data_IF_774077693106
#
_entry.id   IF_774077693106
#
_cell.length_a   1.000
_cell.length_b   1.000
_cell.length_c   1.000
_cell.angle_alpha   90.00
_cell.angle_beta   90.00
_cell.angle_gamma   90.00
#
_symmetry.space_group_name_H-M   'P 1'
#
loop_
_entity.id
_entity.type
_entity.pdbx_description
1 polymer ?
#
# COMPACT_ATOMS: atom_id res chain seq x y z
N UNK A 1 -2.63 64.60 25.39
CA UNK A 1 -1.46 64.42 26.16
C UNK A 1 -0.01 63.26 26.09
N UNK A 2 0.58 63.87 25.50
CA UNK A 2 1.88 63.20 25.28
C UNK A 2 2.67 61.89 25.55
N UNK A 3 2.27 61.12 24.44
CA UNK A 3 3.31 59.90 23.72
C UNK A 3 4.76 60.21 24.36
N UNK A 4 5.07 59.58 25.32
CA UNK A 4 6.54 59.41 25.76
C UNK A 4 6.97 57.98 25.06
N UNK A 5 7.38 58.08 23.94
CA UNK A 5 8.29 57.35 23.26
C UNK A 5 9.68 56.95 24.32
N UNK A 6 9.52 56.35 24.45
CA UNK A 6 10.78 55.49 25.81
C UNK A 6 12.18 55.34 24.48
N UNK A 7 13.04 56.44 25.04
CA UNK A 7 14.33 55.85 24.05
C UNK A 7 15.41 54.96 23.89
N UNK A 8 14.86 53.81 24.52
CA UNK A 8 15.53 52.13 23.99
C UNK A 8 14.59 51.90 22.88
N UNK A 9 15.00 51.72 21.51
CA UNK A 9 14.48 51.25 20.54
C UNK A 9 14.35 50.16 20.78
N UNK A 10 13.38 49.59 20.46
CA UNK A 10 12.62 48.51 20.38
C UNK A 10 13.23 47.35 19.51
N UNK A 11 14.47 46.64 20.63
CA UNK A 11 15.20 46.03 19.29
C UNK A 11 13.93 44.34 19.07
N UNK A 12 14.53 44.06 17.70
CA UNK A 12 14.24 43.15 16.82
C UNK A 12 13.91 42.24 17.77
N UNK A 13 12.95 41.28 16.88
CA UNK A 13 13.03 39.81 16.63
C UNK A 13 12.88 39.41 18.26
N UNK A 14 12.06 39.53 19.36
CA UNK A 14 12.00 38.45 20.46
C UNK A 14 10.15 37.48 19.80
N UNK A 15 10.62 37.13 18.74
CA UNK A 15 9.45 36.22 18.15
C UNK A 15 9.57 35.07 18.07
N UNK A 16 9.73 34.55 18.80
CA UNK A 16 10.73 33.34 18.79
C UNK A 16 9.81 32.75 20.14
N UNK A 17 9.80 33.45 21.32
CA UNK A 17 9.11 33.04 22.36
C UNK A 17 7.39 32.77 21.85
N UNK A 18 7.06 31.79 22.54
CA UNK A 18 5.34 31.29 22.17
C UNK A 18 4.62 32.35 22.81
N UNK A 19 3.71 33.27 22.33
CA UNK A 19 2.92 34.45 22.31
C UNK A 19 1.47 33.73 22.45
N UNK A 20 1.07 33.22 23.80
CA UNK A 20 -0.29 32.68 24.36
C UNK A 20 -1.32 33.81 23.69
N UNK A 21 -2.22 33.34 22.93
CA UNK A 21 -3.30 34.43 22.09
C UNK A 21 -4.20 33.83 23.67
N UNK A 22 -4.41 35.04 24.15
CA UNK A 22 -5.38 34.69 25.99
C UNK A 22 -7.16 35.38 25.30
N UNK A 23 -7.45 35.18 23.78
CA UNK A 23 -8.75 34.64 23.01
C UNK A 23 -8.70 33.67 22.89
N UNK A 24 -7.90 32.71 22.49
CA UNK A 24 -8.22 31.68 22.11
C UNK A 24 -8.03 30.83 23.12
N UNK A 25 -7.16 31.39 24.43
CA UNK A 25 -7.42 30.38 25.67
C UNK A 25 -8.96 30.52 26.22
N UNK A 26 -8.89 31.74 26.38
CA UNK A 26 -10.68 32.13 26.96
C UNK A 26 -11.41 31.03 26.44
N UNK A 27 -11.57 31.11 25.15
CA UNK A 27 -12.75 30.68 24.15
C UNK A 27 -12.57 29.10 24.36
N UNK A 28 -10.92 28.26 24.65
CA UNK A 28 -11.22 26.84 24.93
C UNK A 28 -11.45 26.59 26.10
N UNK A 29 -11.30 27.60 27.26
CA UNK A 29 -11.68 27.40 28.14
C UNK A 29 -13.28 27.44 28.27
N UNK A 30 -13.89 28.40 28.32
CA UNK A 30 -15.23 28.34 28.12
C UNK A 30 -15.81 27.03 27.46
N UNK A 31 -15.21 26.71 26.18
CA UNK A 31 -15.96 25.82 25.44
C UNK A 31 -15.83 24.13 26.81
N UNK A 32 -14.52 24.13 27.02
CA UNK A 32 -14.14 23.04 28.45
C UNK A 32 -15.19 23.36 29.70
N UNK A 33 -15.26 24.35 29.99
CA UNK A 33 -16.42 24.73 30.97
C UNK A 33 -17.76 24.47 30.60
N UNK A 34 -18.14 24.19 29.46
CA UNK A 34 -19.75 24.06 29.09
C UNK A 34 -19.57 22.73 28.52
N UNK A 35 -18.69 22.14 28.07
CA UNK A 35 -18.75 20.45 28.35
C UNK A 35 -18.88 20.25 29.50
N UNK A 36 -17.99 20.55 30.29
CA UNK A 36 -18.16 20.22 31.60
C UNK A 36 -19.52 20.50 32.37
N UNK A 37 -20.04 21.32 32.32
CA UNK A 37 -21.64 21.87 32.48
C UNK A 37 -22.82 21.02 31.68
N UNK A 38 -22.38 20.51 31.04
CA UNK A 38 -23.40 20.12 30.17
C UNK A 38 -23.43 17.94 30.71
N UNK A 39 -21.52 17.70 30.85
CA UNK A 39 -21.84 16.36 31.35
C UNK A 39 -22.34 16.51 33.13
N UNK A 40 -22.21 17.46 33.87
CA UNK A 40 -22.72 17.88 35.09
C UNK A 40 -24.75 17.70 35.05
N UNK A 41 -25.02 18.37 34.15
CA UNK A 41 -26.56 18.08 34.13
C UNK A 41 -26.93 16.80 33.75
N UNK A 42 -25.88 16.07 32.32
CA UNK A 42 -26.69 15.09 32.21
C UNK A 42 -26.16 13.62 33.29
N UNK A 43 -24.89 13.99 34.46
CA UNK A 43 -25.17 13.27 35.68
C UNK A 43 -26.15 13.36 36.99
N UNK A 44 -26.63 14.69 36.71
CA UNK A 44 -27.37 14.91 38.12
C UNK A 44 -29.50 14.06 37.46
N UNK A 45 -29.40 14.66 36.28
CA UNK A 45 -30.88 13.90 35.46
C UNK A 45 -30.26 12.35 35.24
N UNK A 46 -29.44 12.14 35.31
CA UNK A 46 -29.17 10.52 35.15
C UNK A 46 -29.50 9.98 36.97
N UNK A 47 -28.98 10.43 37.93
CA UNK A 47 -29.16 10.33 39.28
C UNK A 47 -30.32 10.78 39.87
N UNK A 48 -31.43 11.71 39.28
CA UNK A 48 -32.71 11.98 39.18
C UNK A 48 -33.57 10.82 39.06
N UNK A 49 -33.17 10.12 37.93
CA UNK A 49 -33.98 9.08 37.15
C UNK A 49 -33.68 7.45 37.83
N UNK A 50 -32.98 8.05 38.80
CA UNK A 50 -31.80 6.53 39.70
C UNK A 50 -31.62 5.50 38.46
N UNK A 51 -30.64 6.24 37.38
CA UNK A 51 -30.08 5.62 36.83
C UNK A 51 -28.77 5.91 37.11
N UNK A 52 -27.46 4.67 36.89
CA UNK A 52 -25.89 5.27 36.62
C UNK A 52 -25.53 5.69 35.40
N UNK A 53 -24.79 6.90 35.36
CA UNK A 53 -24.43 7.67 34.46
C UNK A 53 -23.41 7.15 33.85
N UNK A 54 -23.34 6.85 32.66
CA UNK A 54 -22.38 6.69 31.43
C UNK A 54 -22.56 7.73 30.85
N UNK A 55 -20.84 7.93 30.36
CA UNK A 55 -20.70 8.88 29.05
C UNK A 55 -21.26 8.25 27.96
N UNK A 56 -21.91 8.74 27.16
CA UNK A 56 -22.00 8.45 25.74
C UNK A 56 -20.55 8.33 25.04
N UNK A 57 -20.65 7.56 24.08
CA UNK A 57 -19.46 7.23 23.52
C UNK A 57 -19.69 8.03 21.74
N UNK A 58 -18.08 8.93 21.22
CA UNK A 58 -18.62 9.93 20.59
C UNK A 58 -17.39 9.57 19.74
N UNK A 59 -17.25 9.02 18.37
CA UNK A 59 -18.53 8.92 17.49
C UNK A 59 -19.12 7.66 17.92
N UNK A 60 -20.49 7.49 17.62
CA UNK A 60 -21.39 6.22 17.24
C UNK A 60 -20.90 4.85 17.49
N UNK A 61 -20.77 3.86 18.56
CA UNK A 61 -20.60 2.82 18.69
C UNK A 61 -20.23 1.79 17.24
N UNK A 62 -18.88 2.17 16.64
CA UNK A 62 -18.91 1.09 16.06
C UNK A 62 -18.81 -0.15 16.89
N UNK A 63 -19.79 -1.59 16.73
CA UNK A 63 -19.48 -2.94 17.48
C UNK A 63 -18.44 -3.47 17.24
N UNK A 64 -17.79 -4.19 18.81
CA UNK A 64 -17.02 -4.59 18.84
C UNK A 64 -16.38 -5.97 17.40
N UNK A 65 -15.97 -5.53 16.71
CA UNK A 65 -15.67 -6.95 15.40
C UNK A 65 -14.44 -7.93 15.84
N UNK A 66 -14.60 -8.38 15.05
CA UNK A 66 -13.06 -9.55 15.35
C UNK A 66 -11.67 -8.56 15.08
N UNK A 67 -11.01 -8.82 15.70
CA UNK A 67 -9.79 -7.59 16.25
C UNK A 67 -8.86 -8.28 14.65
N UNK A 68 -8.57 -7.67 13.61
CA UNK A 68 -8.33 -8.14 12.23
C UNK A 68 -6.63 -7.95 12.65
N UNK A 69 -5.69 -7.15 13.54
CA UNK A 69 -4.58 -6.32 13.35
C UNK A 69 -3.81 -7.46 14.42
N UNK A 70 -3.00 -8.63 13.74
CA UNK A 70 -1.49 -8.95 14.20
C UNK A 70 -1.13 -7.89 15.60
N UNK A 71 -0.78 -7.78 17.03
CA UNK A 71 -0.15 -7.49 17.35
C UNK A 71 1.30 -7.80 17.74
N UNK A 72 2.29 -6.95 16.84
CA UNK A 72 3.88 -7.21 16.91
C UNK A 72 4.42 -6.94 18.23
N UNK A 73 4.34 -7.86 19.33
CA UNK A 73 5.03 -7.96 20.64
C UNK A 73 6.80 -8.16 20.20
N UNK A 74 7.09 -8.54 19.04
CA UNK A 74 8.30 -9.42 19.16
C UNK A 74 9.38 -8.03 18.63
N UNK A 75 9.10 -7.06 18.06
CA UNK A 75 9.68 -5.93 17.41
C UNK A 75 11.05 -5.45 18.30
N UNK A 76 10.73 -5.26 20.01
CA UNK A 76 11.22 -5.13 20.93
C UNK A 76 12.25 -5.87 21.52
N UNK A 77 11.94 -7.42 20.83
CA UNK A 77 12.58 -8.37 21.71
C UNK A 77 14.51 -8.18 21.49
N UNK A 78 15.29 -8.15 22.75
CA UNK A 78 16.21 -7.96 22.96
C UNK A 78 16.76 -6.51 22.29
N UNK A 79 16.34 -5.55 22.22
CA UNK A 79 16.35 -4.10 22.04
C UNK A 79 16.46 -3.59 23.39
N UNK A 80 17.57 -2.99 23.65
CA UNK A 80 18.02 -1.66 24.79
C UNK A 80 17.38 -0.02 24.11
N UNK A 81 16.36 0.07 24.89
CA UNK A 81 15.68 1.74 24.17
C UNK A 81 16.49 2.86 25.67
N UNK A 82 17.09 3.62 25.58
CA UNK A 82 17.13 4.63 26.40
C UNK A 82 16.60 5.31 26.22
N UNK A 83 15.41 5.81 27.68
CA UNK A 83 14.37 6.59 27.82
C UNK A 83 14.72 7.94 28.27
N UNK A 84 14.55 9.22 27.69
CA UNK A 84 14.99 10.58 28.21
C UNK A 84 14.13 9.98 29.61
N UNK A 85 15.16 10.53 30.57
CA UNK A 85 14.12 11.66 31.92
C UNK A 85 13.57 12.28 31.89
N UNK A 86 12.36 12.20 32.16
CA UNK A 86 11.25 13.02 31.83
C UNK A 86 10.26 12.55 30.50
N UNK A 87 10.30 11.58 29.62
CA UNK A 87 9.31 11.18 28.47
C UNK A 87 8.22 10.23 29.25
N UNK A 88 8.31 9.53 30.27
CA UNK A 88 6.85 9.36 31.10
C UNK A 88 7.39 9.09 32.61
N UNK A 89 6.01 9.85 32.79
CA UNK A 89 5.85 10.20 34.54
C UNK A 89 4.47 8.80 35.01
N UNK A 90 5.22 7.52 35.15
CA UNK A 90 4.24 6.53 35.72
C UNK A 90 3.83 5.61 33.71
N UNK A 91 2.75 5.68 34.18
CA UNK A 91 2.03 5.13 33.03
C UNK A 91 1.76 5.93 31.91
N UNK A 92 2.01 6.82 32.06
CA UNK A 92 1.05 7.93 31.23
C UNK A 92 2.60 9.08 30.01
N UNK A 93 2.54 9.06 28.84
CA UNK A 93 3.92 9.43 27.87
C UNK A 93 4.48 7.90 27.57
N UNK A 94 5.40 9.12 26.48
CA UNK A 94 6.42 7.39 26.20
C UNK A 94 7.87 7.38 26.74
N UNK A 95 7.27 6.30 27.72
CA UNK A 95 8.20 5.78 28.11
C UNK A 95 8.79 4.68 27.39
N UNK A 96 9.00 3.47 28.37
CA UNK A 96 9.77 2.44 27.79
C UNK A 96 8.70 0.94 27.83
N UNK A 97 8.37 0.52 27.01
CA UNK A 97 7.43 -0.18 26.37
C UNK A 97 6.21 -0.35 25.35
N UNK A 98 5.37 -0.83 25.48
CA UNK A 98 4.07 -0.88 24.51
C UNK A 98 3.32 -0.10 24.98
N UNK A 99 3.32 1.27 23.44
CA UNK A 99 2.69 2.65 22.89
C UNK A 99 1.29 2.50 23.43
N UNK A 100 0.31 2.95 23.61
CA UNK A 100 -0.99 3.14 23.08
C UNK A 100 -1.60 4.44 22.60
N UNK A 101 -1.38 5.52 21.52
CA UNK A 101 -2.05 6.94 21.29
C UNK A 101 -2.96 6.88 21.18
N UNK A 102 -3.95 5.88 21.65
CA UNK A 102 -5.66 6.31 21.91
C UNK A 102 -5.41 7.06 23.47
N UNK A 103 -4.94 6.10 24.51
CA UNK A 103 -4.93 6.55 26.16
C UNK A 103 -3.82 7.26 26.37
N UNK A 104 -2.83 7.49 25.63
CA UNK A 104 -1.88 8.21 26.00
C UNK A 104 -0.73 7.00 27.58
N UNK A 105 -0.90 5.69 26.99
CA UNK A 105 -0.93 4.57 28.48
C UNK A 105 0.80 3.88 27.72
N UNK A 106 1.52 4.13 28.30
CA UNK A 106 2.69 2.61 27.83
C UNK A 106 2.46 2.46 29.10
N UNK A 107 3.09 0.42 28.82
CA UNK A 107 3.06 -0.63 29.12
C UNK A 107 4.35 -1.20 29.05
N UNK A 108 4.55 -1.60 30.18
CA UNK A 108 6.12 -2.48 30.44
C UNK A 108 5.88 -3.47 29.94
N UNK A 109 5.03 -4.63 30.05
CA UNK A 109 4.41 -5.96 30.47
C UNK A 109 3.18 -6.16 28.66
N UNK A 110 3.37 -7.27 28.02
CA UNK A 110 2.50 -7.74 27.37
C UNK A 110 1.11 -8.43 27.43
N UNK A 111 1.04 -8.46 29.00
CA UNK A 111 0.20 -9.43 29.49
C UNK A 111 -1.12 -7.72 29.79
N UNK A 112 -0.51 -6.81 30.41
CA UNK A 112 -0.95 -5.77 30.84
C UNK A 112 -1.26 -4.51 29.47
N UNK A 113 -0.52 -5.06 28.21
CA UNK A 113 -0.52 -4.19 27.24
C UNK A 113 -2.00 -5.29 26.69
N UNK A 114 -2.36 -6.25 26.15
CA UNK A 114 -3.35 -6.75 25.77
C UNK A 114 -4.34 -6.46 26.72
N UNK A 115 -4.52 -6.86 28.23
CA UNK A 115 -5.47 -6.37 29.26
C UNK A 115 -5.87 -4.90 28.88
N UNK A 116 -5.16 -3.90 28.82
CA UNK A 116 -5.46 -2.53 28.58
C UNK A 116 -5.90 -2.30 26.81
N UNK A 117 -5.96 -2.98 25.92
CA UNK A 117 -6.70 -3.20 24.78
C UNK A 117 -7.97 -3.84 24.89
N UNK A 118 -8.32 -4.69 25.63
CA UNK A 118 -9.46 -5.20 25.96
C UNK A 118 -10.45 -4.65 27.14
N UNK A 119 -9.62 -3.56 27.90
CA UNK A 119 -10.35 -2.75 28.62
C UNK A 119 -11.62 -1.75 28.15
N UNK A 120 -12.17 -1.76 28.68
CA UNK A 120 -13.36 -1.12 28.65
C UNK A 120 -12.80 0.83 28.32
N UNK A 121 -11.94 0.95 29.13
CA UNK A 121 -11.47 2.14 29.12
C UNK A 121 -10.93 2.56 27.48
N UNK A 122 -10.63 1.65 27.05
CA UNK A 122 -9.72 2.02 26.16
C UNK A 122 -10.99 1.70 24.48
N UNK A 123 -11.50 0.61 24.87
CA UNK A 123 -12.54 0.78 24.18
C UNK A 123 -14.10 1.88 23.74
N UNK A 124 -13.89 2.51 25.02
CA UNK A 124 -14.46 3.59 24.94
C UNK A 124 -13.90 4.65 24.51
N UNK A 125 -12.22 5.18 24.42
CA UNK A 125 -11.39 5.85 23.54
C UNK A 125 -11.73 6.09 22.22
N UNK A 126 -11.61 4.02 21.65
CA UNK A 126 -11.95 3.75 20.51
C UNK A 126 -13.28 4.49 19.52
N UNK A 127 -14.34 4.29 20.86
CA UNK A 127 -15.66 4.46 20.19
C UNK A 127 -16.03 3.10 19.37
N UNK A 128 -15.99 1.88 20.43
CA UNK A 128 -16.25 0.74 20.21
C UNK A 128 -17.34 0.14 21.20
N UNK A 129 -17.99 -0.53 20.88
CA UNK A 129 -18.82 -1.16 22.23
C UNK A 129 -18.04 -1.96 22.68
N UNK A 130 -18.12 -2.03 24.26
CA UNK A 130 -17.65 -3.72 24.49
C UNK A 130 -18.38 -4.67 24.66
N UNK A 131 -19.66 -4.30 24.38
CA UNK A 131 -20.74 -5.41 24.02
C UNK A 131 -20.61 -6.75 22.35
N UNK A 132 -20.76 -7.83 22.59
CA UNK A 132 -20.58 -8.97 21.93
C UNK A 132 -21.77 -9.42 21.57
N UNK A 133 -21.59 -9.04 20.49
CA UNK A 133 -23.42 -10.03 19.73
C UNK A 133 -23.31 -11.01 19.65
N UNK A 134 -24.50 -12.01 19.94
CA UNK A 134 -24.41 -13.73 19.42
C UNK A 134 -25.23 -13.84 18.31
N UNK A 135 -23.85 -14.78 17.89
CA UNK A 135 -23.92 -15.22 16.25
C UNK A 135 -25.10 -15.85 15.90
N UNK A 136 -25.66 -15.59 14.85
CA UNK A 136 -26.85 -16.63 14.31
C UNK A 136 -26.29 -17.85 13.55
N UNK A 137 -26.78 -18.80 13.13
CA UNK A 137 -26.47 -19.69 12.43
C UNK A 137 -25.91 -19.47 10.82
N UNK A 138 -26.74 -18.55 10.54
CA UNK A 138 -26.31 -18.00 9.06
C UNK A 138 -24.67 -17.82 9.11
N UNK A 139 -24.65 -16.55 10.10
CA UNK A 139 -23.03 -15.92 10.23
C UNK A 139 -22.29 -17.74 10.69
N UNK A 140 -22.57 -18.19 11.31
CA UNK A 140 -21.50 -19.28 11.99
C UNK A 140 -21.76 -20.10 9.96
N UNK A 141 -22.59 -19.99 8.94
CA UNK A 141 -22.33 -20.76 8.17
C UNK A 141 -21.19 -20.07 7.23
N UNK A 142 -21.45 -18.94 7.12
CA UNK A 142 -20.82 -17.83 6.12
C UNK A 142 -19.49 -17.67 6.69
N UNK A 143 -18.89 -17.85 8.02
CA UNK A 143 -17.79 -18.20 8.30
C UNK A 143 -16.98 -19.04 8.22
N UNK A 144 -17.64 -20.62 8.43
CA UNK A 144 -17.45 -21.68 7.91
C UNK A 144 -16.90 -21.35 6.24
N UNK A 145 -17.66 -21.03 5.47
CA UNK A 145 -17.16 -20.83 3.81
C UNK A 145 -15.57 -20.23 3.98
N UNK A 146 -16.28 -19.24 5.15
CA UNK A 146 -14.66 -18.03 4.38
C UNK A 146 -13.17 -19.05 4.68
N UNK A 147 -13.41 -19.51 5.96
CA UNK A 147 -12.31 -19.90 6.73
C UNK A 147 -11.96 -21.66 5.59
N UNK A 148 -12.76 -22.24 4.78
CA UNK A 148 -12.55 -23.13 3.89
C UNK A 148 -11.98 -22.36 2.57
N UNK A 149 -12.32 -20.96 2.02
CA UNK A 149 -11.76 -20.54 0.94
C UNK A 149 -10.61 -20.02 1.38
N UNK A 150 -9.86 -19.70 2.95
CA UNK A 150 -8.65 -19.29 3.16
C UNK A 150 -7.92 -20.46 3.29
N UNK A 151 -8.30 -21.50 3.57
CA UNK A 151 -7.81 -22.96 3.57
C UNK A 151 -7.47 -23.13 1.97
N UNK A 152 -8.36 -23.16 1.40
CA UNK A 152 -8.30 -23.47 -0.22
C UNK A 152 -7.29 -22.82 -1.02
N UNK A 153 -7.24 -21.18 -0.36
CA UNK A 153 -6.28 -20.43 -1.15
C UNK A 153 -5.01 -20.45 -0.21
N UNK A 154 -4.56 -21.13 1.16
CA UNK A 154 -3.28 -21.32 1.05
C UNK A 154 -2.69 -22.56 1.27
N UNK A 155 -4.06 -23.34 0.43
CA UNK A 155 -3.25 -24.70 -0.14
C UNK A 155 -2.74 -24.48 -1.64
N UNK A 156 -3.76 -23.55 -2.15
CA UNK A 156 -3.22 -23.77 -3.65
C UNK A 156 -2.06 -22.18 -3.52
N UNK A 157 -1.61 -22.09 -2.23
CA UNK A 157 -0.22 -21.07 -2.58
C UNK A 157 0.58 -21.83 -2.37
N UNK A 158 0.36 -23.06 -1.16
CA UNK A 158 1.66 -23.90 -0.78
C UNK A 158 1.72 -25.39 -1.57
N UNK A 159 0.57 -25.27 -2.87
CA UNK A 159 0.45 -25.88 -3.45
C UNK A 159 1.11 -25.47 -4.72
N UNK A 160 1.57 -24.69 -5.29
CA UNK A 160 2.45 -23.89 -6.37
C UNK A 160 3.94 -25.03 -6.20
N UNK A 161 3.44 -26.65 -6.62
CA UNK A 161 4.24 -27.31 -7.12
C UNK A 161 5.28 -26.67 -8.19
N UNK A 162 6.34 -26.59 -7.92
CA UNK A 162 7.59 -26.16 -9.12
C UNK A 162 7.42 -26.85 -9.93
N UNK A 163 7.30 -28.37 -9.95
CA UNK A 163 6.39 -29.18 -11.50
C UNK A 163 5.63 -28.49 -12.32
N UNK A 164 4.77 -28.40 -11.66
CA UNK A 164 3.29 -28.02 -12.42
C UNK A 164 3.62 -26.61 -13.21
N UNK A 165 4.32 -25.56 -12.15
CA UNK A 165 4.61 -24.30 -12.82
C UNK A 165 5.85 -24.39 -14.09
N UNK A 166 6.38 -25.34 -13.83
CA UNK A 166 7.98 -25.35 -14.91
C UNK A 166 6.47 -26.39 -16.06
N UNK A 167 5.65 -26.92 -15.77
CA UNK A 167 5.11 -27.97 -17.23
C UNK A 167 3.93 -26.97 -17.90
N UNK A 168 3.30 -25.81 -16.95
CA UNK A 168 2.80 -24.97 -16.96
C UNK A 168 3.56 -24.02 -18.30
N UNK A 169 4.92 -23.50 -17.63
CA UNK A 169 5.34 -22.59 -18.67
C UNK A 169 5.96 -23.50 -19.99
N UNK A 170 6.11 -24.56 -20.16
CA UNK A 170 7.12 -25.56 -21.50
C UNK A 170 5.40 -25.48 -22.18
N UNK A 171 4.44 -25.43 -21.34
CA UNK A 171 3.13 -25.54 -22.05
C UNK A 171 3.22 -24.51 -23.12
N UNK A 172 2.74 -23.20 -22.25
CA UNK A 172 2.67 -22.26 -22.67
C UNK A 172 3.93 -21.78 -24.07
N UNK A 173 5.70 -22.06 -23.58
CA UNK A 173 6.85 -21.56 -24.70
C UNK A 173 6.61 -22.65 -25.99
N UNK A 174 5.60 -24.07 -25.94
CA UNK A 174 5.35 -24.36 -27.13
C UNK A 174 4.32 -24.17 -27.75
N UNK A 175 3.09 -23.65 -26.90
CA UNK A 175 2.09 -23.05 -28.13
C UNK A 175 2.71 -22.14 -28.50
N UNK A 176 3.80 -20.87 -27.90
CA UNK A 176 3.52 -19.68 -28.79
C UNK A 176 4.72 -20.30 -29.73
N UNK A 177 5.25 -21.40 -29.73
CA UNK A 177 6.67 -21.59 -30.56
C UNK A 177 5.63 -22.67 -32.18
N UNK A 178 4.35 -22.95 -31.65
CA UNK A 178 3.72 -23.74 -33.01
C UNK A 178 2.64 -22.33 -33.65
N UNK A 179 2.40 -21.03 -32.91
CA UNK A 179 1.79 -19.96 -33.19
C UNK A 179 2.86 -19.38 -34.22
N UNK A 180 3.99 -19.22 -33.51
CA UNK A 180 5.21 -18.88 -34.59
C UNK A 180 5.44 -19.12 -35.61
N UNK A 181 5.29 -21.15 -35.55
CA UNK A 181 5.68 -21.28 -36.92
C UNK A 181 4.76 -21.49 -38.04
N UNK A 182 3.45 -21.07 -37.02
CA UNK A 182 1.90 -21.50 -38.04
C UNK A 182 1.99 -20.05 -38.67
N UNK A 183 2.29 -19.01 -37.83
CA UNK A 183 2.65 -17.53 -38.60
C UNK A 183 3.65 -17.50 -39.62
N UNK A 184 4.72 -18.40 -39.45
CA UNK A 184 5.76 -18.05 -40.66
C UNK A 184 5.32 -18.53 -42.09
N UNK A 185 4.62 -20.10 -41.56
CA UNK A 185 4.27 -20.69 -43.03
C UNK A 185 3.34 -20.02 -43.85
N UNK A 186 2.59 -19.53 -42.57
CA UNK A 186 0.98 -18.49 -43.64
C UNK A 186 2.21 -17.00 -44.38
N UNK A 187 3.52 -16.86 -43.69
CA UNK A 187 3.99 -15.64 -44.42
C UNK A 187 4.75 -16.33 -45.67
N UNK A 188 5.45 -17.65 -45.34
CA UNK A 188 5.77 -18.11 -46.47
C UNK A 188 4.94 -18.19 -47.91
N UNK A 189 3.54 -18.89 -47.24
CA UNK A 189 2.34 -18.88 -48.31
C UNK A 189 2.25 -17.93 -49.19
N UNK A 190 1.72 -16.85 -48.45
CA UNK A 190 1.55 -15.74 -49.11
C UNK A 190 2.73 -14.82 -49.72
N UNK A 191 3.84 -15.12 -49.44
CA UNK A 191 4.80 -14.20 -50.18
C UNK A 191 4.92 -15.15 -51.70
N UNK A 192 4.86 -17.19 -51.78
CA UNK A 192 4.73 -17.92 -52.76
C UNK A 192 3.90 -17.28 -53.40
N UNK A 193 2.19 -16.82 -52.92
CA UNK A 193 0.99 -16.44 -53.79
C UNK A 193 1.65 -15.12 -54.52
N UNK A 194 2.32 -13.90 -54.39
CA UNK A 194 2.82 -12.80 -54.89
C UNK A 194 4.03 -13.21 -55.65
N UNK A 195 4.78 -13.82 -55.40
CA UNK A 195 5.40 -14.46 -56.49
C UNK A 195 4.80 -15.17 -57.37
N UNK A 196 4.35 -15.95 -57.88
CA UNK A 196 3.96 -16.50 -58.77
C UNK A 196 2.77 -15.43 -59.25
N UNK A 197 2.23 -14.12 -58.87
CA UNK A 197 1.42 -13.57 -59.31
C UNK A 197 2.40 -12.43 -60.16
N UNK A 198 3.35 -12.05 -59.31
CA UNK A 198 4.33 -11.38 -60.47
C UNK A 198 4.78 -12.02 -61.59
N UNK A 199 5.01 -13.55 -61.26
CA UNK A 199 5.90 -13.95 -62.48
C UNK A 199 4.62 -14.26 -63.61
N UNK A 200 3.07 -14.41 -62.98
CA UNK A 200 2.44 -14.20 -64.14
C UNK A 200 2.45 -12.65 -64.74
N UNK A 201 2.55 -11.91 -64.30
CA UNK A 201 2.20 -10.76 -64.94
C UNK A 201 3.27 -10.10 -65.59
N UNK A 202 4.90 -10.71 -64.91
CA UNK A 202 5.93 -10.86 -66.16
C UNK A 202 5.61 -11.49 -67.38
N UNK A 203 4.78 -12.76 -67.21
CA UNK A 203 4.77 -13.63 -68.45
C UNK A 203 4.30 -12.79 -69.75
N UNK A 204 3.72 -11.72 -69.64
CA UNK A 204 3.22 -10.83 -70.74
C UNK A 204 4.09 -10.24 -71.38
N UNK A 205 4.96 -9.74 -71.17
CA UNK A 205 5.61 -9.10 -72.04
C UNK A 205 7.20 -9.53 -72.37
N UNK A 206 7.64 -10.36 -72.97
CA UNK A 206 9.01 -10.17 -73.68
C UNK A 206 8.61 -10.96 -74.76
N UNK A 207 8.53 -10.99 -76.25
CA UNK A 207 9.32 -11.39 -77.56
C UNK A 207 10.08 -9.84 -77.96
N UNK A 208 11.25 -9.92 -77.72
CA UNK A 208 12.46 -9.08 -78.14
C UNK A 208 14.00 -9.39 -77.22
N UNK A 209 14.50 -9.52 -78.40
CA UNK A 209 16.28 -9.76 -78.21
C UNK A 209 16.71 -8.67 -77.58
N UNK A 210 17.86 -8.82 -76.99
CA UNK A 210 18.73 -7.57 -76.04
C UNK A 210 19.91 -8.03 -75.22
N UNK A 211 21.01 -8.23 -76.11
CA UNK A 211 22.60 -8.29 -75.31
C UNK A 211 23.15 -7.44 -74.33
N UNK A 212 23.54 -7.81 -73.18
CA UNK A 212 24.02 -6.97 -72.38
C UNK A 212 24.68 -7.96 -70.85
N UNK A 213 25.87 -8.10 -70.95
CA UNK A 213 26.58 -8.45 -69.61
C UNK A 213 26.76 -7.38 -68.56
N UNK A 214 26.95 -8.54 -67.01
CA UNK A 214 27.57 -8.03 -65.73
C UNK A 214 26.59 -7.44 -64.91
N UNK A 215 27.02 -8.02 -63.44
CA UNK A 215 27.04 -7.44 -62.47
C UNK A 215 25.94 -8.36 -61.51
N UNK A 216 27.31 -9.69 -60.68
CA UNK A 216 26.57 -10.73 -60.04
C UNK A 216 26.98 -10.54 -58.40
N UNK A 217 27.48 -9.04 -58.11
CA UNK A 217 28.32 -8.80 -56.78
C UNK A 217 27.22 -8.39 -55.97
N UNK A 218 26.29 -7.50 -56.25
CA UNK A 218 25.14 -6.98 -55.51
C UNK A 218 23.98 -7.84 -54.64
N UNK A 219 23.93 -9.00 -55.25
CA UNK A 219 23.05 -10.03 -54.43
C UNK A 219 23.65 -10.61 -53.20
N UNK A 220 24.96 -10.67 -52.75
CA UNK A 220 25.00 -11.33 -51.70
C UNK A 220 25.22 -10.41 -50.41
N UNK A 221 25.76 -8.90 -51.25
CA UNK A 221 25.95 -8.21 -50.05
C UNK A 221 24.36 -6.81 -49.22
N UNK A 222 23.62 -7.55 -50.59
CA UNK A 222 22.29 -7.01 -50.48
C UNK A 222 21.37 -8.55 -49.28
N UNK A 223 21.60 -9.18 -49.36
CA UNK A 223 21.13 -10.62 -48.28
C UNK A 223 21.84 -10.23 -47.31
N UNK A 224 22.96 -10.03 -47.07
CA UNK A 224 23.29 -10.12 -45.82
C UNK A 224 23.16 -9.31 -44.97
N UNK A 225 22.77 -8.22 -45.72
CA UNK A 225 22.24 -6.70 -45.32
C UNK A 225 20.76 -7.16 -44.43
N UNK A 226 20.23 -7.92 -45.61
CA UNK A 226 18.82 -8.71 -45.02
C UNK A 226 18.62 -9.46 -44.09
N UNK A 227 19.54 -9.94 -43.67
CA UNK A 227 19.71 -11.30 -42.60
C UNK A 227 20.74 -10.49 -40.93
N UNK A 228 20.70 -9.05 -41.03
CA UNK A 228 21.07 -8.44 -40.15
C UNK A 228 22.81 -8.33 -39.83
N UNK A 229 23.55 -8.76 -40.65
CA UNK A 229 24.90 -8.82 -40.21
C UNK A 229 25.55 -7.55 -40.60
N UNK A 230 25.20 -6.91 -41.00
CA UNK A 230 25.59 -5.15 -41.62
C UNK A 230 25.79 -4.30 -40.54
N UNK A 231 26.20 -4.65 -38.92
CA UNK A 231 25.91 -3.74 -37.71
C UNK A 231 26.92 -4.22 -37.10
N UNK A 232 28.13 -3.50 -37.01
CA UNK A 232 29.28 -3.34 -36.33
C UNK A 232 29.10 -4.00 -34.40
N UNK A 233 29.90 -4.74 -34.22
CA UNK A 233 30.42 -5.04 -33.28
C UNK A 233 31.80 -4.69 -32.85
N UNK A 234 32.10 -3.71 -32.20
CA UNK A 234 33.39 -3.32 -31.21
C UNK A 234 34.37 -3.20 -32.07
N UNK A 235 35.35 -2.76 -32.39
CA UNK A 235 36.68 -2.32 -32.17
C UNK A 235 36.73 -0.43 -31.93
N UNK A 236 36.66 -0.40 -31.03
CA UNK A 236 37.38 1.28 -30.46
C UNK A 236 39.17 0.90 -29.83
N UNK A 237 39.60 0.61 -30.71
CA UNK A 237 41.34 1.40 -30.51
C UNK A 237 41.19 2.57 -31.11
N UNK A 238 41.58 3.80 -30.41
CA UNK A 238 41.86 5.03 -30.29
C UNK A 238 43.24 5.14 -30.29
N UNK A 239 43.92 5.67 -31.41
CA UNK A 239 45.24 6.59 -31.11
C UNK A 239 45.14 7.81 -31.36
N UNK A 240 45.03 8.72 -30.30
CA UNK A 240 45.88 9.75 -29.98
C UNK A 240 45.34 10.05 -28.69
#
# INVERSE_FOLDING_TARGET
>A
MTDKSNVYGSAGDTTHRKTWDRAEFAAKAEERTAREKAEAKARYEAKAAGKKYHRQQTPPSQKSGTRERKLNLEENLNKTTIVPAGAGIGKRGKGAGFYCDVCDLTYKDSLQWVDHLNSKQHLFAVGESGEVEVATLEDVKERFTMLVDRRDREMKEGDWDLKRRLEERKKLDEEERRIKREKRKEKKRKEREEKEKAEKMVGVVTEGDGKGDGEEEDEEMKMMRMMGFGGGFGSTKKKN
#
